data_IF_309511671332
#
_entry.id   IF_309511671332
#
_cell.length_a   1.000
_cell.length_b   1.000
_cell.length_c   1.000
_cell.angle_alpha   90.00
_cell.angle_beta   90.00
_cell.angle_gamma   90.00
#
_symmetry.space_group_name_H-M   'P 1'
#
loop_
_entity.id
_entity.type
_entity.pdbx_description
1 polymer ?
#
# COMPACT_ATOMS: atom_id res chain seq x y z
N UNK A 1 -31.51 3.11 -36.02
CA UNK A 1 -31.00 2.11 -35.84
C UNK A 1 -30.50 1.37 -34.33
N UNK A 2 -31.08 2.45 -33.17
CA UNK A 2 -30.45 2.27 -31.84
C UNK A 2 -31.89 1.36 -31.01
N UNK A 3 -32.98 0.89 -31.47
CA UNK A 3 -34.47 0.75 -30.74
C UNK A 3 -33.85 -1.11 -30.91
N UNK A 4 -33.25 -1.42 -31.86
CA UNK A 4 -33.31 -2.92 -31.57
C UNK A 4 -32.25 -3.53 -31.04
N UNK A 5 -30.88 -2.85 -30.47
CA UNK A 5 -30.13 -3.15 -29.43
C UNK A 5 -30.64 -3.22 -28.27
N UNK A 6 -31.32 -1.92 -28.01
CA UNK A 6 -31.74 -1.67 -26.28
C UNK A 6 -32.71 -3.08 -26.12
N UNK A 7 -33.66 -3.44 -27.21
CA UNK A 7 -34.65 -4.67 -27.05
C UNK A 7 -33.71 -5.61 -26.57
N UNK A 8 -32.97 -5.90 -27.10
CA UNK A 8 -31.89 -6.83 -27.64
C UNK A 8 -31.01 -7.12 -25.92
N UNK A 9 -30.31 -6.22 -25.41
CA UNK A 9 -30.02 -5.77 -23.87
C UNK A 9 -31.20 -5.98 -22.93
N UNK A 10 -32.36 -5.64 -23.07
CA UNK A 10 -33.39 -5.95 -22.21
C UNK A 10 -33.95 -7.32 -21.61
N UNK A 11 -33.95 -7.92 -23.33
CA UNK A 11 -34.34 -9.36 -23.60
C UNK A 11 -32.99 -9.80 -22.34
N UNK A 12 -31.74 -10.10 -22.88
CA UNK A 12 -31.08 -10.52 -22.17
C UNK A 12 -30.56 -10.10 -20.60
N UNK A 13 -31.29 -9.55 -20.10
CA UNK A 13 -31.30 -9.17 -18.60
C UNK A 13 -32.27 -9.71 -17.95
N UNK A 14 -33.22 -9.92 -18.50
CA UNK A 14 -34.45 -10.81 -17.93
C UNK A 14 -34.38 -12.22 -18.56
N UNK A 15 -33.91 -12.93 -19.06
CA UNK A 15 -33.27 -14.16 -18.74
C UNK A 15 -32.25 -14.54 -17.71
N UNK A 16 -31.34 -13.39 -17.81
CA UNK A 16 -30.34 -13.46 -16.11
C UNK A 16 -31.15 -13.56 -15.38
N UNK A 17 -32.07 -12.66 -14.92
CA UNK A 17 -32.95 -12.58 -13.66
C UNK A 17 -33.85 -13.87 -13.43
N UNK A 18 -34.30 -14.66 -14.85
CA UNK A 18 -35.24 -15.73 -14.54
C UNK A 18 -34.62 -17.08 -14.42
N UNK A 19 -32.99 -17.17 -14.67
CA UNK A 19 -32.19 -17.94 -14.41
C UNK A 19 -32.27 -18.17 -12.99
N UNK A 20 -31.73 -16.50 -12.42
CA UNK A 20 -31.23 -16.41 -10.74
C UNK A 20 -32.19 -16.49 -10.29
N UNK A 21 -33.46 -16.37 -10.60
CA UNK A 21 -35.03 -17.02 -10.05
C UNK A 21 -34.93 -18.38 -9.82
N UNK A 22 -34.32 -19.31 -10.47
CA UNK A 22 -34.70 -20.70 -10.76
C UNK A 22 -33.49 -21.09 -9.80
N UNK A 23 -32.46 -20.62 -9.63
CA UNK A 23 -31.41 -21.18 -9.06
C UNK A 23 -31.35 -20.68 -7.30
N UNK A 24 -32.38 -20.02 -6.90
CA UNK A 24 -32.60 -19.13 -5.96
C UNK A 24 -34.02 -20.22 -5.48
N UNK A 25 -34.53 -20.96 -6.27
CA UNK A 25 -36.15 -21.42 -5.61
C UNK A 25 -35.25 -22.72 -6.05
N UNK A 26 -33.94 -23.27 -6.52
CA UNK A 26 -33.54 -24.77 -6.60
C UNK A 26 -32.92 -25.02 -5.22
N UNK A 27 -32.68 -23.73 -4.54
CA UNK A 27 -31.76 -23.86 -3.12
C UNK A 27 -32.58 -23.70 -2.38
N UNK A 28 -33.54 -23.15 -2.14
CA UNK A 28 -35.10 -23.17 -1.12
C UNK A 28 -35.78 -24.43 -0.67
N UNK A 29 -35.13 -25.54 -1.84
CA UNK A 29 -35.84 -26.79 -1.25
C UNK A 29 -34.92 -28.30 -0.68
N UNK A 30 -33.41 -27.80 -1.08
CA UNK A 30 -32.74 -28.82 -0.50
C UNK A 30 -32.00 -28.09 0.64
N UNK A 31 -32.78 -28.86 1.89
CA UNK A 31 -32.18 -29.11 2.94
C UNK A 31 -31.03 -29.87 3.43
N UNK A 32 -30.08 -29.74 2.46
CA UNK A 32 -28.83 -30.34 2.85
C UNK A 32 -28.43 -29.81 3.80
N UNK A 33 -27.83 -30.81 5.05
CA UNK A 33 -27.29 -30.58 6.15
C UNK A 33 -25.66 -30.50 5.49
N UNK A 34 -25.20 -28.85 6.80
CA UNK A 34 -24.08 -28.39 5.87
C UNK A 34 -23.09 -29.28 5.57
N UNK A 35 -22.98 -30.04 4.55
CA UNK A 35 -21.61 -31.23 4.41
C UNK A 35 -20.40 -30.64 4.42
N UNK A 36 -19.53 -30.98 5.77
CA UNK A 36 -18.38 -30.76 6.38
C UNK A 36 -17.03 -30.54 4.95
N UNK A 37 -17.56 -30.90 3.75
CA UNK A 37 -16.70 -31.11 2.73
C UNK A 37 -16.99 -29.83 1.95
N UNK A 38 -18.11 -28.48 1.93
CA UNK A 38 -18.02 -27.37 1.45
C UNK A 38 -17.51 -26.43 2.82
N UNK A 39 -17.57 -26.35 3.93
CA UNK A 39 -16.83 -25.64 5.26
C UNK A 39 -14.81 -25.89 4.31
N UNK A 40 -14.73 -27.26 3.97
CA UNK A 40 -13.66 -27.24 3.47
C UNK A 40 -12.93 -26.91 2.57
N UNK A 41 -13.88 -26.76 1.52
CA UNK A 41 -13.11 -25.85 0.11
C UNK A 41 -13.57 -24.62 0.63
N UNK A 42 -14.29 -23.98 1.56
CA UNK A 42 -14.39 -22.62 1.49
C UNK A 42 -13.54 -21.61 2.39
N UNK A 43 -13.02 -23.01 3.48
CA UNK A 43 -11.82 -22.43 4.02
C UNK A 43 -10.38 -22.44 3.46
N UNK A 44 -9.98 -23.32 2.30
CA UNK A 44 -9.40 -23.57 1.09
C UNK A 44 -8.87 -22.37 0.49
N UNK A 45 -10.30 -21.45 -0.20
CA UNK A 45 -10.29 -20.43 -0.30
C UNK A 45 -10.24 -18.92 0.03
N UNK A 46 -10.24 -19.35 1.41
CA UNK A 46 -10.51 -18.48 2.14
C UNK A 46 -8.47 -17.84 2.80
N UNK A 47 -7.98 -19.56 2.42
CA UNK A 47 -6.82 -19.67 2.91
C UNK A 47 -5.92 -18.98 1.83
N UNK A 48 -6.11 -18.58 0.52
CA UNK A 48 -5.74 -18.37 -0.62
C UNK A 48 -5.50 -17.15 -0.43
N UNK A 49 -4.51 -16.53 -0.57
CA UNK A 49 -4.06 -15.49 -0.20
C UNK A 49 -4.24 -14.67 -2.01
N UNK A 50 -4.60 -13.28 -2.55
CA UNK A 50 -4.30 -12.82 -4.09
C UNK A 50 -2.86 -12.54 -3.94
N UNK A 51 -2.09 -12.74 -5.16
CA UNK A 51 -1.07 -12.50 -5.51
C UNK A 51 -0.88 -11.03 -5.46
N UNK A 52 -1.48 -10.11 -5.63
CA UNK A 52 -1.69 -8.72 -5.83
C UNK A 52 -1.10 -8.27 -4.21
N UNK A 53 -1.71 -8.99 -3.24
CA UNK A 53 -1.24 -8.68 -1.24
C UNK A 53 0.14 -9.26 -1.50
N UNK A 54 0.64 -10.49 -2.11
CA UNK A 54 1.94 -10.35 -1.34
C UNK A 54 2.67 -9.91 -2.78
N UNK A 55 2.65 -9.62 -3.78
CA UNK A 55 3.63 -8.72 -4.65
C UNK A 55 3.55 -7.23 -3.64
N UNK A 56 2.09 -6.67 -3.26
CA UNK A 56 2.48 -5.30 -2.78
C UNK A 56 3.33 -5.55 -1.42
N UNK A 57 3.40 -6.45 -0.71
CA UNK A 57 4.27 -6.70 0.57
C UNK A 57 5.26 -6.43 0.23
N UNK A 58 5.59 -7.42 -1.06
CA UNK A 58 7.44 -7.92 -1.55
C UNK A 58 7.94 -6.12 -1.96
N UNK A 59 7.07 -5.55 -3.22
CA UNK A 59 7.59 -4.00 -3.23
C UNK A 59 7.69 -3.11 -1.92
N UNK A 60 6.61 -3.44 -0.95
CA UNK A 60 6.86 -2.53 0.13
C UNK A 60 8.40 -2.78 1.35
N UNK A 61 8.72 -4.33 1.06
CA UNK A 61 9.58 -4.75 1.38
C UNK A 61 10.85 -3.61 0.74
N UNK A 62 11.01 -3.89 -0.56
CA UNK A 62 11.47 -3.65 -1.23
C UNK A 62 12.35 -1.62 -1.37
N UNK A 63 10.63 -1.20 -0.72
CA UNK A 63 11.33 0.31 -0.44
C UNK A 63 11.28 0.47 0.90
N UNK A 64 11.18 -0.34 1.70
CA UNK A 64 11.43 -0.19 2.72
C UNK A 64 13.31 -0.58 2.79
N UNK A 65 13.71 -1.21 1.75
CA UNK A 65 15.19 -1.55 2.39
C UNK A 65 16.01 -0.37 1.56
N UNK A 66 15.23 0.06 0.37
CA UNK A 66 16.16 1.00 -0.74
C UNK A 66 15.88 2.30 0.45
N UNK A 67 15.02 2.85 1.64
CA UNK A 67 15.11 3.69 2.74
C UNK A 67 16.00 3.30 3.64
N UNK A 68 16.42 2.37 4.30
CA UNK A 68 17.18 1.78 4.85
C UNK A 68 18.60 1.77 4.33
N UNK A 69 18.79 1.24 3.18
CA UNK A 69 20.20 1.52 2.79
C UNK A 69 21.01 3.51 2.62
N UNK A 70 19.32 4.15 2.34
CA UNK A 70 19.49 5.62 2.09
C UNK A 70 20.51 6.30 3.17
N UNK A 71 19.25 5.63 4.89
CA UNK A 71 19.54 5.83 6.00
C UNK A 71 20.87 5.56 6.45
N UNK A 72 21.33 4.46 6.04
CA UNK A 72 22.63 3.81 6.66
C UNK A 72 23.53 4.52 6.12
N UNK A 73 23.83 4.79 4.86
CA UNK A 73 24.68 6.02 4.18
C UNK A 73 24.90 7.39 4.47
N UNK A 74 23.64 7.86 4.23
CA UNK A 74 23.69 9.06 5.08
C UNK A 74 24.21 9.21 6.95
N UNK A 75 24.35 7.57 7.55
CA UNK A 75 24.49 7.70 8.78
C UNK A 75 25.97 7.32 8.91
N UNK A 76 26.39 7.02 7.76
CA UNK A 76 28.19 6.61 7.58
C UNK A 76 28.82 7.58 7.00
N UNK A 77 27.76 8.28 6.22
CA UNK A 77 28.70 9.87 5.79
C UNK A 77 28.12 11.07 6.73
N UNK A 78 27.97 11.06 8.04
CA UNK A 78 27.53 11.48 8.98
C UNK A 78 28.28 13.20 9.00
N UNK A 79 29.58 12.88 9.52
CA UNK A 79 30.61 13.72 9.54
C UNK A 79 30.45 14.91 7.99
N UNK A 80 30.54 13.81 7.07
CA UNK A 80 30.45 15.01 5.69
C UNK A 80 29.35 15.46 4.92
N UNK A 81 28.24 14.70 5.50
CA UNK A 81 27.30 15.72 5.00
C UNK A 81 26.95 16.76 5.78
N UNK A 82 27.36 16.29 7.68
CA UNK A 82 27.19 18.17 8.29
C UNK A 82 28.07 19.03 7.98
N UNK A 83 29.01 18.67 7.45
CA UNK A 83 30.69 19.87 6.43
C UNK A 83 29.82 20.31 5.87
N UNK A 84 29.43 19.97 4.36
CA UNK A 84 28.50 20.17 3.48
C UNK A 84 27.44 21.12 3.68
N UNK A 85 26.03 21.00 4.30
CA UNK A 85 25.20 21.10 5.04
C UNK A 85 25.46 22.24 5.65
N UNK A 86 26.76 22.45 6.53
CA UNK A 86 26.98 23.31 7.20
C UNK A 86 27.70 24.57 6.25
N UNK A 87 28.23 24.21 5.39
CA UNK A 87 28.73 25.29 4.38
C UNK A 87 27.90 25.76 3.23
N UNK A 88 26.68 25.26 3.02
CA UNK A 88 26.00 25.80 2.04
C UNK A 88 25.53 26.70 3.36
N UNK A 89 24.62 26.42 4.06
CA UNK A 89 24.47 27.61 5.14
C UNK A 89 25.10 28.79 5.44
N UNK A 90 26.63 28.45 5.30
CA UNK A 90 27.33 29.65 5.60
C UNK A 90 27.46 30.72 4.18
N UNK A 91 27.07 29.86 3.05
CA UNK A 91 27.18 30.46 1.95
C UNK A 91 25.80 31.47 1.25
N UNK A 92 24.92 30.93 2.71
CA UNK A 92 23.55 31.70 2.18
C UNK A 92 23.62 33.41 3.70
N UNK A 93 24.36 32.99 4.79
CA UNK A 93 24.75 33.84 5.25
C UNK A 93 24.44 34.10 6.53
N UNK A 94 24.59 32.48 7.07
CA UNK A 94 24.16 32.12 8.47
C UNK A 94 25.75 32.44 9.19
N UNK A 95 25.45 33.15 10.77
CA UNK A 95 26.77 32.55 11.38
C UNK A 95 27.33 31.11 11.42
N UNK A 96 28.39 30.90 11.62
CA UNK A 96 28.73 29.20 11.25
C UNK A 96 28.54 28.33 12.40
N UNK A 97 28.05 29.05 13.89
CA UNK A 97 27.53 28.50 14.90
C UNK A 97 26.08 28.17 14.67
N UNK A 98 25.31 28.85 13.99
CA UNK A 98 23.80 28.88 13.74
C UNK A 98 23.54 27.79 13.06
N UNK A 99 24.78 27.89 11.15
CA UNK A 99 24.93 26.96 10.39
C UNK A 99 25.00 25.16 11.25
N UNK A 100 26.17 25.21 11.55
CA UNK A 100 25.96 24.28 12.07
C UNK A 100 25.45 23.29 13.10
N UNK A 101 25.38 24.05 13.78
CA UNK A 101 23.31 23.43 14.40
C UNK A 101 22.66 23.30 14.06
N UNK A 102 21.87 24.17 12.74
CA UNK A 102 20.91 23.89 12.03
C UNK A 102 20.90 22.78 11.04
N UNK A 103 22.37 22.54 11.04
CA UNK A 103 22.54 21.13 9.72
C UNK A 103 22.62 20.16 10.66
N UNK A 104 23.23 20.08 12.08
CA UNK A 104 23.01 18.93 12.69
C UNK A 104 21.39 18.04 13.02
N UNK A 105 20.81 19.13 13.50
CA UNK A 105 19.11 19.02 13.18
C UNK A 105 18.52 18.60 12.09
N UNK A 106 18.82 18.95 11.28
CA UNK A 106 17.73 18.72 9.39
C UNK A 106 18.56 17.30 9.51
N UNK A 107 20.05 17.00 9.73
CA UNK A 107 20.45 15.62 9.39
C UNK A 107 19.69 14.57 10.43
N UNK A 108 19.44 14.46 11.81
CA UNK A 108 19.38 13.65 12.98
C UNK A 108 17.54 13.78 12.15
N UNK A 109 17.19 15.06 12.03
CA UNK A 109 15.61 15.04 11.76
C UNK A 109 15.49 14.10 10.56
N UNK A 110 15.90 13.89 9.49
CA UNK A 110 16.09 13.13 8.33
C UNK A 110 15.98 11.74 8.78
N UNK A 111 17.19 11.35 9.58
CA UNK A 111 17.69 10.17 10.14
C UNK A 111 16.01 9.39 10.55
N UNK A 112 15.76 10.59 12.05
CA UNK A 112 14.21 9.92 12.43
C UNK A 112 12.94 10.09 11.72
N UNK A 113 13.00 10.62 10.99
CA UNK A 113 11.91 10.21 10.05
C UNK A 113 11.97 9.10 8.83
N UNK A 114 13.02 8.80 8.73
CA UNK A 114 13.04 7.75 7.64
C UNK A 114 13.32 6.11 8.89
N UNK A 115 13.55 6.40 10.19
CA UNK A 115 13.94 5.46 10.66
C UNK A 115 11.67 5.33 11.65
N UNK A 116 11.73 6.33 11.87
CA UNK A 116 9.83 6.19 11.85
C UNK A 116 8.84 5.91 10.87
N UNK A 117 9.18 6.17 9.27
CA UNK A 117 8.67 5.85 8.46
C UNK A 117 9.01 4.36 8.28
N UNK A 118 10.12 3.78 8.50
CA UNK A 118 10.07 2.53 8.46
C UNK A 118 9.73 1.51 9.10
N UNK A 119 9.71 2.51 10.28
CA UNK A 119 8.66 1.63 11.39
C UNK A 119 7.02 1.16 11.26
N UNK A 120 6.46 2.62 10.55
CA UNK A 120 5.20 2.74 10.62
C UNK A 120 4.98 1.96 9.23
N UNK A 121 5.44 1.52 8.12
CA UNK A 121 5.22 0.88 7.10
C UNK A 121 5.42 -0.60 7.34
N UNK A 122 6.42 -1.12 8.56
CA UNK A 122 6.65 -2.15 8.63
C UNK A 122 5.22 -2.77 9.58
N UNK A 123 4.79 -1.87 10.09
CA UNK A 123 3.65 -2.23 10.91
C UNK A 123 2.36 -2.56 10.13
N UNK A 124 2.13 -1.46 9.56
CA UNK A 124 0.71 -1.25 8.34
C UNK A 124 1.06 -2.85 7.18
N UNK A 125 2.18 -2.85 6.84
CA UNK A 125 2.29 -4.10 5.70
C UNK A 125 2.29 -5.49 6.87
N UNK A 126 2.26 -5.53 7.76
CA UNK A 126 2.22 -7.01 8.83
C UNK A 126 0.42 -6.91 9.25
N UNK A 127 -0.06 -5.46 9.01
CA UNK A 127 -1.79 -5.62 9.37
C UNK A 127 -2.76 -5.94 7.96
N UNK A 128 -1.77 -5.61 6.58
CA UNK A 128 -2.40 -5.38 5.32
C UNK A 128 -2.28 -7.44 5.32
N UNK A 129 -0.90 -7.70 5.32
CA UNK A 129 -0.80 -9.22 5.23
C UNK A 129 -1.12 -10.13 5.97
N UNK A 130 -2.40 -9.76 7.43
CA UNK A 130 -3.45 -10.25 8.22
C UNK A 130 -4.59 -9.80 7.54
N UNK A 131 -4.65 -9.28 6.91
CA UNK A 131 -6.03 -8.76 6.02
C UNK A 131 -6.65 -7.61 6.84
N UNK A 132 -5.94 -6.61 7.41
CA UNK A 132 -6.55 -5.50 7.85
C UNK A 132 -7.14 -4.51 6.68
N UNK A 133 -8.45 -4.27 6.74
CA UNK A 133 -8.58 -3.11 5.75
C UNK A 133 -8.32 -1.68 6.17
N UNK A 134 -8.02 -1.31 7.33
CA UNK A 134 -7.77 -0.18 7.79
C UNK A 134 -6.52 0.16 7.32
N UNK A 135 -5.28 -0.94 7.60
CA UNK A 135 -4.05 -0.55 7.10
C UNK A 135 -3.67 -1.00 5.73
N UNK A 136 -4.77 -1.88 5.09
CA UNK A 136 -4.58 -1.51 3.68
C UNK A 136 -4.65 0.10 2.97
N UNK A 137 -5.84 0.73 3.51
CA UNK A 137 -6.05 2.34 3.65
C UNK A 137 -4.66 2.97 3.65
N UNK A 138 -4.75 3.06 4.75
CA UNK A 138 -3.18 3.76 5.66
C UNK A 138 -1.56 3.54 4.65
N UNK A 139 -1.77 2.16 4.30
CA UNK A 139 -0.43 2.09 3.33
C UNK A 139 -0.77 2.47 1.79
N UNK A 140 -1.58 2.45 1.68
CA UNK A 140 -1.92 3.26 0.40
C UNK A 140 -2.09 4.70 0.17
N UNK A 141 -2.67 5.29 1.29
CA UNK A 141 -2.38 6.94 1.81
C UNK A 141 -0.57 6.95 1.77
N UNK A 142 -0.02 6.01 2.88
CA UNK A 142 1.42 6.69 2.95
C UNK A 142 2.41 6.70 1.74
N UNK A 143 1.83 5.29 1.24
CA UNK A 143 2.76 5.70 0.07
C UNK A 143 2.52 6.40 -1.21
N UNK A 144 1.43 7.22 -0.90
CA UNK A 144 0.66 8.37 -2.00
C UNK A 144 1.78 9.47 -1.28
N UNK A 145 1.53 9.71 -0.30
CA UNK A 145 2.34 10.64 0.34
C UNK A 145 3.87 10.87 0.23
N UNK A 146 4.59 9.39 0.43
CA UNK A 146 5.26 9.64 0.09
C UNK A 146 6.23 9.30 -1.72
N UNK A 147 4.98 9.49 -2.32
CA UNK A 147 5.21 9.41 -4.10
C UNK A 147 5.11 11.12 -4.54
N UNK A 148 4.44 11.82 -3.32
CA UNK A 148 3.87 13.42 -3.57
C UNK A 148 5.55 14.16 -2.87
N UNK A 149 5.58 13.95 -1.71
CA UNK A 149 6.87 14.03 -0.88
C UNK A 149 8.60 13.84 -1.97
N UNK A 150 8.31 12.52 -2.38
CA UNK A 150 9.81 12.41 -3.38
C UNK A 150 9.44 12.81 -5.18
N UNK A 151 8.17 13.42 -5.43
CA UNK A 151 8.27 14.19 -6.70
C UNK A 151 8.78 15.85 -6.47
N UNK A 152 8.64 16.30 -5.20
CA UNK A 152 8.70 17.29 -4.90
C UNK A 152 9.76 17.72 -4.47
N UNK A 153 11.01 17.12 -4.56
CA UNK A 153 12.94 16.57 -3.89
C UNK A 153 13.25 16.99 -5.68
N UNK A 154 12.11 16.01 -6.77
CA UNK A 154 12.83 15.97 -7.96
C UNK A 154 12.45 17.35 -8.63
N UNK A 155 11.46 18.11 -8.12
CA UNK A 155 11.60 18.97 -8.99
C UNK A 155 12.13 20.41 -8.45
N UNK A 156 12.60 20.25 -7.44
CA UNK A 156 13.40 21.45 -6.86
C UNK A 156 15.30 21.06 -6.95
N UNK A 157 15.30 19.88 -6.59
CA UNK A 157 17.20 19.29 -6.95
C UNK A 157 17.15 19.36 -8.42
N UNK A 158 18.74 19.54 -8.26
CA UNK A 158 19.36 19.15 -9.83
C UNK A 158 19.35 17.48 -10.56
N UNK A 159 19.01 17.75 -11.78
CA UNK A 159 19.01 15.95 -12.10
C UNK A 159 20.57 15.81 -11.93
N UNK A 160 20.63 14.39 -10.92
CA UNK A 160 22.15 13.70 -10.68
C UNK A 160 21.48 12.30 -11.30
N UNK A 161 22.81 11.43 -10.42
CA UNK A 161 22.61 9.97 -10.51
C UNK A 161 21.82 9.67 -9.70
N UNK A 162 21.27 10.30 -8.17
CA UNK A 162 20.45 10.07 -7.20
C UNK A 162 18.73 9.90 -7.73
N UNK A 163 18.54 10.65 -9.05
CA UNK A 163 17.10 10.63 -9.69
C UNK A 163 16.62 9.74 -9.97
N UNK A 164 18.08 8.80 -10.40
CA UNK A 164 17.27 7.46 -10.84
C UNK A 164 16.48 6.97 -9.70
N UNK A 165 17.67 6.74 -8.71
CA UNK A 165 16.79 5.54 -7.56
C UNK A 165 15.79 6.17 -7.04
N UNK A 166 15.95 7.68 -7.29
CA UNK A 166 14.06 8.12 -6.75
C UNK A 166 13.07 7.74 -7.75
N UNK A 167 13.14 8.03 -9.46
CA UNK A 167 12.14 7.84 -9.72
C UNK A 167 11.87 5.92 -9.67
N UNK A 168 12.79 5.39 -9.42
CA UNK A 168 13.10 3.69 -9.18
C UNK A 168 11.69 3.36 -7.92
N UNK A 169 11.99 4.71 -6.66
CA UNK A 169 11.34 4.27 -5.66
C UNK A 169 9.81 5.12 -5.79
N UNK A 170 9.37 6.12 -6.53
CA UNK A 170 8.50 6.56 -7.03
C UNK A 170 7.49 5.34 -7.69
N UNK A 171 8.42 4.73 -8.51
CA UNK A 171 7.82 3.40 -9.66
C UNK A 171 7.24 2.33 -8.47
N UNK A 172 8.05 1.91 -7.80
CA UNK A 172 8.14 0.89 -6.72
C UNK A 172 6.38 1.48 -6.15
N UNK A 173 6.71 2.76 -5.17
CA UNK A 173 5.26 3.09 -4.34
C UNK A 173 4.55 3.21 -4.99
N UNK A 174 3.86 3.65 -6.17
CA UNK A 174 2.85 3.65 -7.35
C UNK A 174 2.12 2.19 -7.80
N UNK A 175 3.29 1.07 -7.93
CA UNK A 175 2.88 -0.21 -8.17
C UNK A 175 1.87 -0.65 -6.87
N UNK A 176 2.06 -0.42 -5.79
CA UNK A 176 2.19 -0.50 -4.25
C UNK A 176 0.56 -0.42 -4.39
N UNK A 177 0.63 1.36 -4.91
CA UNK A 177 -0.96 1.90 -4.73
C UNK A 177 -2.02 0.84 -5.46
N UNK A 178 -1.23 0.80 -6.89
CA UNK A 178 -2.08 -0.03 -7.85
C UNK A 178 -2.57 -1.25 -6.92
N UNK A 179 -1.20 -2.49 -6.68
CA UNK A 179 -1.49 -3.56 -6.48
C UNK A 179 -2.20 -3.81 -5.44
N UNK A 180 -2.81 -2.60 -3.88
CA UNK A 180 -3.19 -2.42 -2.88
C UNK A 180 -4.62 -1.88 -3.28
N UNK A 181 -5.15 -1.36 -4.56
CA UNK A 181 -6.57 -0.54 -4.85
C UNK A 181 -7.01 -1.82 -5.89
N UNK A 182 -6.50 -2.88 -6.42
CA UNK A 182 -6.80 -4.16 -6.74
C UNK A 182 -8.65 -4.68 -6.17
N UNK A 183 -9.42 -5.17 -6.98
CA UNK A 183 -10.39 -5.41 -6.32
C UNK A 183 -9.97 -6.97 -5.75
N UNK A 184 -9.42 -7.62 -6.29
CA UNK A 184 -9.12 -8.61 -5.26
C UNK A 184 -7.93 -8.59 -3.81
N UNK A 185 -7.10 -7.22 -3.38
CA UNK A 185 -7.27 -6.77 -2.29
C UNK A 185 -8.51 -6.28 -1.50
N UNK A 186 -8.98 -5.44 -2.36
CA UNK A 186 -10.35 -5.05 -1.43
C UNK A 186 -11.54 -6.28 -0.88
N UNK A 187 -11.96 -7.14 -1.78
CA UNK A 187 -12.56 -8.51 -1.42
C UNK A 187 -12.14 -8.95 -0.09
N UNK A 188 -10.86 -9.50 -0.40
CA UNK A 188 -9.57 -10.37 0.47
C UNK A 188 -9.77 -9.63 2.04
N UNK A 189 -9.74 -8.10 2.03
CA UNK A 189 -9.73 -7.86 3.16
C UNK A 189 -10.91 -7.36 3.98
N UNK A 190 -11.99 -6.74 3.05
CA UNK A 190 -13.47 -7.04 3.52
C UNK A 190 -14.03 -8.39 4.05
N UNK A 191 -13.58 -9.19 3.15
CA UNK A 191 -14.11 -10.42 4.06
C UNK A 191 -13.69 -10.97 5.18
N UNK A 192 -12.22 -11.11 5.32
CA UNK A 192 -11.43 -11.00 6.71
C UNK A 192 -12.11 -10.00 7.74
N UNK A 193 -12.36 -9.01 7.53
CA UNK A 193 -12.40 -7.74 8.39
C UNK A 193 -13.83 -8.25 8.74
N UNK A 194 -15.13 -8.96 8.39
CA UNK A 194 -15.92 -9.32 8.59
C UNK A 194 -15.86 -10.16 9.35
N UNK A 195 -15.68 -11.25 8.87
CA UNK A 195 -14.98 -12.20 9.92
C UNK A 195 -14.67 -12.03 10.87
N UNK A 196 -13.53 -11.31 11.23
CA UNK A 196 -12.93 -11.47 12.38
C UNK A 196 -14.72 -10.33 13.63
N UNK A 197 -15.35 -9.64 12.80
CA UNK A 197 -16.54 -8.72 13.46
C UNK A 197 -17.44 -9.77 14.39
N UNK A 198 -17.76 -10.81 13.38
CA UNK A 198 -18.77 -12.13 13.36
C UNK A 198 -17.98 -12.68 14.79
N UNK A 199 -17.02 -13.04 14.94
CA UNK A 199 -16.27 -13.90 15.74
C UNK A 199 -16.68 -12.71 17.21
N UNK A 200 -16.07 -11.95 17.19
CA UNK A 200 -15.83 -10.53 18.83
C UNK A 200 -17.58 -10.78 19.24
N UNK A 201 -18.41 -11.18 18.33
CA UNK A 201 -20.53 -10.78 18.49
C UNK A 201 -20.66 -12.25 19.63
N UNK A 202 -19.68 -12.63 19.08
CA UNK A 202 -20.55 -14.69 19.73
C UNK A 202 -19.67 -14.88 20.72
N UNK A 203 -18.76 -14.18 21.34
CA UNK A 203 -17.98 -13.86 22.67
C UNK A 203 -18.41 -13.05 23.66
#
# INVERSE_FOLDING_TARGET
>A
MPVLELAAIVANQQTIAERAGIILDATAHEHVAPTEEHDTVLQQLWNRRPPQISFAILFTALAMMIVLMGALFDFLLFDELLHQTTQDFIVEGLDTSVAATGAEWIIRGVLSLSAGWILVTAVLSRGTFRGSNKDRLLLMILSSLSVLATSFTLTIGKITWTSVGTLAFIGINITIILMLSSDAARQFTHTRTTARRAKQKTT
#
